data_IF_665093436107
#
_entry.id   IF_665093436107
#
_cell.length_a   1.000
_cell.length_b   1.000
_cell.length_c   1.000
_cell.angle_alpha   90.00
_cell.angle_beta   90.00
_cell.angle_gamma   90.00
#
_symmetry.space_group_name_H-M   'P 1'
#
loop_
_entity.id
_entity.type
_entity.pdbx_description
1 polymer ?
#
# COMPACT_ATOMS: atom_id res chain seq x y z
N UNK A 1 -12.98 9.26 15.71
CA UNK A 1 -11.94 8.93 15.73
C UNK A 1 -11.67 7.80 14.85
N UNK A 2 -12.29 6.87 15.54
CA UNK A 2 -12.22 5.44 14.69
C UNK A 2 -12.34 5.63 13.07
N UNK A 3 -13.97 6.29 13.11
CA UNK A 3 -14.00 6.49 11.74
C UNK A 3 -13.03 6.94 10.52
N UNK A 4 -12.40 7.85 10.73
CA UNK A 4 -11.75 8.83 10.12
C UNK A 4 -10.19 7.87 9.85
N UNK A 5 -10.20 6.89 11.22
CA UNK A 5 -8.74 6.26 10.83
C UNK A 5 -9.21 4.91 9.82
N UNK A 6 -10.01 4.48 9.77
CA UNK A 6 -10.89 3.47 8.78
C UNK A 6 -10.89 4.01 7.52
N UNK A 7 -11.28 4.81 7.31
CA UNK A 7 -11.06 5.65 6.12
C UNK A 7 -9.82 6.06 5.59
N UNK A 8 -9.17 6.14 6.29
CA UNK A 8 -7.58 6.46 5.93
C UNK A 8 -7.06 5.10 5.64
N UNK A 9 -7.52 3.98 6.30
CA UNK A 9 -7.06 2.55 6.22
C UNK A 9 -7.23 2.36 4.66
N UNK A 10 -8.77 2.36 4.33
CA UNK A 10 -9.67 1.98 3.19
C UNK A 10 -8.57 2.88 2.04
N UNK A 11 -8.53 3.69 1.84
CA UNK A 11 -7.59 4.72 1.13
C UNK A 11 -6.07 4.30 0.69
N UNK A 12 -5.51 3.92 1.79
CA UNK A 12 -4.18 2.67 1.65
C UNK A 12 -4.07 1.94 0.99
N UNK A 13 -5.35 0.93 1.37
CA UNK A 13 -5.08 -0.23 0.82
C UNK A 13 -6.07 -0.15 -0.74
N UNK A 14 -6.58 1.16 -0.90
CA UNK A 14 -7.08 1.20 -2.55
C UNK A 14 -5.69 1.90 -3.12
N UNK A 15 -5.21 2.38 -2.30
CA UNK A 15 -4.29 3.06 -3.38
C UNK A 15 -3.05 1.91 -3.49
N UNK A 16 -2.70 1.19 -2.85
CA UNK A 16 -1.91 0.00 -3.12
C UNK A 16 -2.36 -0.96 -3.81
N UNK A 17 -3.59 -1.67 -3.64
CA UNK A 17 -4.21 -2.85 -4.19
C UNK A 17 -4.65 -2.03 -5.88
N UNK A 18 -5.32 -1.07 -5.84
CA UNK A 18 -5.52 -0.66 -6.52
C UNK A 18 -4.90 0.07 -7.84
N UNK A 19 -3.47 0.52 -7.17
CA UNK A 19 -2.60 0.39 -8.08
C UNK A 19 -2.04 -1.40 -9.01
N UNK A 20 -1.68 -1.92 -8.16
CA UNK A 20 -1.52 -3.38 -8.46
C UNK A 20 -2.93 -4.02 -9.60
N UNK A 21 -3.55 -3.73 -8.95
CA UNK A 21 -5.08 -3.84 -10.16
C UNK A 21 -4.73 -3.56 -11.00
N UNK A 22 -5.03 -2.26 -11.38
CA UNK A 22 -4.71 -1.06 -12.12
C UNK A 22 -3.44 -1.91 -13.35
N UNK A 23 -2.32 -2.36 -12.89
CA UNK A 23 -1.33 -2.60 -13.87
C UNK A 23 -1.67 -4.22 -13.91
N UNK A 24 -2.37 -4.71 -13.39
CA UNK A 24 -2.82 -6.04 -13.64
C UNK A 24 -4.00 -6.05 -15.00
N UNK A 25 -4.54 -5.63 -14.74
CA UNK A 25 -5.97 -5.08 -15.60
C UNK A 25 -5.67 -4.43 -16.86
N UNK A 26 -4.30 -3.67 -17.19
CA UNK A 26 -3.49 -2.95 -18.16
C UNK A 26 -2.49 -3.57 -18.58
N UNK A 27 -2.47 -5.00 -18.14
CA UNK A 27 -1.06 -5.73 -18.11
C UNK A 27 -0.53 -5.81 -19.96
N UNK A 28 -1.55 -5.74 -21.00
CA UNK A 28 -1.22 -6.11 -21.88
C UNK A 28 -0.57 -4.67 -22.89
N UNK A 29 -1.21 -3.48 -21.93
CA UNK A 29 -1.20 -2.31 -22.49
C UNK A 29 0.91 -1.80 -21.58
N UNK A 30 0.47 -1.94 -20.76
CA UNK A 30 1.72 -1.43 -19.82
C UNK A 30 3.30 -2.30 -20.22
N UNK A 31 3.04 -3.95 -20.63
CA UNK A 31 4.24 -4.52 -20.83
C UNK A 31 4.71 -4.41 -21.89
N UNK A 32 3.93 -3.87 -22.80
CA UNK A 32 4.36 -3.37 -24.23
C UNK A 32 5.79 -2.06 -24.00
N UNK A 33 5.65 -1.30 -22.95
CA UNK A 33 6.07 0.03 -22.75
C UNK A 33 7.25 -0.02 -21.39
N UNK A 34 7.21 -1.16 -20.28
CA UNK A 34 7.52 -0.92 -19.65
C UNK A 34 8.51 -2.14 -19.33
N UNK A 35 9.41 -2.49 -18.70
CA UNK A 35 10.12 -3.85 -18.53
C UNK A 35 9.72 -4.89 -17.96
N UNK A 36 9.55 -6.30 -18.27
CA UNK A 36 8.75 -6.77 -17.05
C UNK A 36 9.16 -7.22 -15.95
N UNK A 37 10.35 -7.05 -16.04
CA UNK A 37 11.24 -7.36 -14.62
C UNK A 37 11.13 -6.58 -13.86
N UNK A 38 10.81 -4.85 -13.97
CA UNK A 38 10.34 -3.33 -13.29
C UNK A 38 9.21 -3.66 -13.06
N UNK A 39 7.93 -4.41 -14.44
CA UNK A 39 6.45 -4.31 -13.51
C UNK A 39 6.20 -5.40 -12.20
N UNK A 40 6.78 -6.44 -12.50
CA UNK A 40 6.61 -7.41 -10.87
C UNK A 40 7.72 -6.85 -10.12
N UNK A 41 8.55 -6.25 -10.19
CA UNK A 41 9.27 -5.24 -8.83
C UNK A 41 7.79 -4.23 -8.38
N UNK A 42 7.50 -3.53 -8.86
CA UNK A 42 6.24 -2.98 -8.80
C UNK A 42 5.08 -3.11 -8.21
N UNK A 43 4.63 -4.11 -8.76
CA UNK A 43 3.11 -5.21 -8.28
C UNK A 43 3.88 -6.04 -7.14
N UNK A 44 5.11 -6.51 -6.55
CA UNK A 44 5.70 -6.89 -5.67
C UNK A 44 5.56 -5.77 -4.52
N UNK A 45 5.83 -4.24 -5.01
CA UNK A 45 5.60 -3.57 -3.38
C UNK A 45 4.50 -2.97 -3.23
N UNK A 46 3.71 -3.41 -4.16
CA UNK A 46 2.40 -2.79 -3.74
C UNK A 46 1.65 -3.82 -2.95
N UNK A 47 1.87 -5.08 -3.40
CA UNK A 47 1.55 -6.27 -2.21
C UNK A 47 1.78 -6.22 -1.17
N UNK A 48 3.62 -5.95 -0.47
CA UNK A 48 4.09 -6.00 0.44
C UNK A 48 3.47 -4.26 1.15
N UNK A 49 3.03 -3.47 0.55
CA UNK A 49 2.49 -2.01 1.01
C UNK A 49 0.76 -2.76 1.63
N UNK A 50 0.19 -3.25 0.78
CA UNK A 50 -1.07 -3.64 1.10
C UNK A 50 -0.95 -5.09 2.73
N UNK A 51 -0.11 -5.70 2.29
CA UNK A 51 0.11 -6.36 3.25
C UNK A 51 0.15 -5.33 4.76
N UNK A 52 1.51 -4.78 5.12
CA UNK A 52 1.23 -3.89 6.01
C UNK A 52 0.36 -2.99 6.21
N UNK A 53 -0.30 -2.57 5.72
CA UNK A 53 -1.69 -1.83 5.71
C UNK A 53 -2.95 -3.02 6.54
N UNK A 54 -2.55 -3.88 5.88
CA UNK A 54 -3.47 -5.19 6.61
C UNK A 54 -3.09 -5.02 8.16
N UNK A 55 -1.64 -5.43 8.45
CA UNK A 55 -0.96 -5.32 9.65
C UNK A 55 -1.67 -4.03 10.66
N UNK A 56 -1.41 -2.92 9.63
CA UNK A 56 -2.01 -1.96 10.53
C UNK A 56 -3.30 -1.95 10.86
N UNK A 57 -4.12 -2.21 10.51
CA UNK A 57 -5.48 -2.07 10.69
C UNK A 57 -6.12 -3.02 12.01
N UNK A 58 -5.07 -4.25 11.79
CA UNK A 58 -5.42 -4.88 12.97
C UNK A 58 -4.72 -4.96 14.15
N UNK A 59 -3.07 -3.96 13.95
CA UNK A 59 -3.02 -3.69 14.89
C UNK A 59 -4.01 -2.35 15.92
N UNK A 60 -4.23 -1.12 15.02
CA UNK A 60 -5.10 -0.43 15.43
C UNK A 60 -6.56 -0.92 16.07
N UNK A 61 -7.15 -2.32 15.60
CA UNK A 61 -8.30 -2.82 16.46
C UNK A 61 -7.32 -3.60 18.13
N UNK A 62 -6.80 -4.04 18.09
CA UNK A 62 -5.56 -4.40 18.92
C UNK A 62 -5.26 -2.78 20.08
N UNK A 63 -5.19 -2.42 19.35
CA UNK A 63 -4.45 -0.83 20.57
C UNK A 63 -5.83 -0.59 21.14
N UNK A 64 -7.29 -0.43 19.75
CA UNK A 64 -8.64 -0.03 20.74
C UNK A 64 -9.05 -0.93 22.06
N UNK A 65 -8.81 -2.20 21.50
CA UNK A 65 -9.05 -3.49 22.89
C UNK A 65 -8.23 -2.83 24.07
N UNK A 66 -7.07 -2.74 23.93
CA UNK A 66 -6.40 -2.51 25.03
C UNK A 66 -6.24 -1.03 25.62
N UNK A 67 -6.68 -0.27 24.73
CA UNK A 67 -6.97 1.26 25.18
C UNK A 67 -8.51 0.99 25.81
N UNK A 68 -9.75 0.06 25.75
CA UNK A 68 -10.72 0.01 26.35
C UNK A 68 -10.42 -0.58 27.49
N UNK A 69 -9.65 -1.66 27.58
CA UNK A 69 -9.18 -2.18 28.82
C UNK A 69 -8.55 -1.45 30.33
N UNK A 70 -7.46 -0.49 29.28
CA UNK A 70 -7.19 0.42 30.31
C UNK A 70 -8.20 1.50 30.82
N UNK A 71 -9.40 1.82 30.14
CA UNK A 71 -10.19 2.55 30.41
C UNK A 71 -11.41 1.85 31.79
N UNK A 72 -11.32 0.32 31.80
CA UNK A 72 -11.81 -0.18 32.11
C UNK A 72 -10.98 -0.34 33.85
N UNK A 73 -9.92 -0.50 33.71
CA UNK A 73 -9.06 -0.98 34.72
C UNK A 73 -8.87 -1.52 35.33
N UNK A 74 -8.97 -2.62 34.00
CA UNK A 74 -8.27 -4.05 33.61
C UNK A 74 -6.98 -3.93 33.12
N UNK A 75 -6.24 -3.19 33.31
CA UNK A 75 -4.91 -3.35 31.91
C UNK A 75 -4.39 -2.00 33.01
N UNK A 76 -2.82 -1.53 33.15
CA UNK A 76 -2.07 -0.68 33.25
C UNK A 76 -2.18 0.64 32.61
N UNK A 77 -2.34 2.03 32.92
CA UNK A 77 -1.85 3.03 31.92
C UNK A 77 -0.91 2.68 30.99
N UNK A 78 -1.00 3.00 29.91
CA UNK A 78 -0.45 2.84 28.43
C UNK A 78 0.56 1.87 27.93
N UNK A 79 -0.49 0.76 27.91
CA UNK A 79 -0.07 -0.43 27.67
C UNK A 79 -0.25 -0.22 25.90
N UNK A 80 -1.58 0.33 25.25
CA UNK A 80 -1.61 0.28 24.39
C UNK A 80 -0.74 0.88 23.28
N UNK A 81 0.33 2.12 23.91
CA UNK A 81 1.00 3.06 23.04
C UNK A 81 2.56 1.60 22.20
N UNK A 82 2.80 0.97 22.51
CA UNK A 82 3.94 -0.22 22.08
C UNK A 82 3.00 -0.72 20.64
N UNK A 83 1.92 -1.04 20.62
CA UNK A 83 0.95 -1.51 19.93
C UNK A 83 0.83 -0.29 18.66
N UNK A 84 0.58 0.75 19.02
CA UNK A 84 -0.03 1.85 18.68
C UNK A 84 1.52 2.27 17.31
N UNK A 85 2.65 2.26 18.40
CA UNK A 85 3.96 2.68 17.75
C UNK A 85 4.32 1.99 16.66
N UNK A 86 3.87 0.19 16.55
CA UNK A 86 3.81 -0.53 15.76
C UNK A 86 3.36 -0.76 14.56
N UNK A 87 1.82 -0.21 14.88
CA UNK A 87 0.74 0.20 13.97
C UNK A 87 0.86 1.32 12.71
N UNK A 88 1.22 2.22 13.41
CA UNK A 88 1.60 3.70 12.47
C UNK A 88 2.98 3.18 11.59
N UNK A 89 3.82 2.59 12.40
CA UNK A 89 5.26 2.09 11.68
C UNK A 89 5.16 0.97 10.46
N UNK A 90 4.09 0.53 10.61
CA UNK A 90 3.79 -0.18 9.45
C UNK A 90 2.50 0.49 7.97
N UNK A 91 1.60 1.51 8.72
CA UNK A 91 1.36 2.88 7.64
C UNK A 91 2.58 3.25 6.92
N UNK A 92 3.61 3.85 7.86
CA UNK A 92 4.38 4.41 7.14
C UNK A 92 5.48 3.85 6.46
N UNK A 93 5.60 2.16 6.33
CA UNK A 93 6.30 1.43 5.46
C UNK A 93 5.48 0.84 4.46
N UNK A 94 3.83 0.89 4.73
CA UNK A 94 3.39 0.84 3.04
C UNK A 94 3.17 2.01 2.29
N UNK A 95 3.47 3.31 2.94
CA UNK A 95 3.22 4.30 2.18
C UNK A 95 4.50 4.34 1.52
N UNK A 96 6.05 4.21 2.20
CA UNK A 96 7.51 3.96 1.61
C UNK A 96 7.33 3.00 0.44
N UNK A 97 6.78 1.60 0.20
CA UNK A 97 6.36 0.45 -0.47
C UNK A 97 6.04 1.19 -1.53
N UNK A 98 4.69 1.71 -1.53
CA UNK A 98 3.81 3.02 -2.45
C UNK A 98 4.62 3.59 -3.54
N UNK A 99 5.23 4.28 -3.03
CA UNK A 99 6.26 5.71 -3.55
C UNK A 99 7.11 4.61 -4.33
N UNK A 100 8.07 3.75 -3.45
CA UNK A 100 9.04 2.54 -4.41
C UNK A 100 8.07 1.93 -5.69
N UNK A 101 6.89 1.45 -5.31
CA UNK A 101 6.80 0.99 -6.27
C UNK A 101 6.39 2.02 -7.34
N UNK A 102 5.57 2.75 -7.58
CA UNK A 102 5.34 3.69 -8.01
C UNK A 102 6.85 4.59 -9.29
N UNK A 103 7.62 4.26 -8.72
CA UNK A 103 8.79 5.44 -9.00
C UNK A 103 9.41 4.36 -9.94
N UNK A 104 9.26 3.08 -9.83
CA UNK A 104 10.12 1.96 -10.30
C UNK A 104 9.08 2.05 -11.65
N UNK A 105 8.04 1.72 -11.49
CA UNK A 105 7.07 1.74 -12.88
C UNK A 105 7.01 3.04 -13.71
N UNK A 106 7.61 3.97 -13.00
CA UNK A 106 7.44 5.81 -13.52
C UNK A 106 8.44 5.64 -14.28
N UNK A 107 10.13 5.34 -13.54
CA UNK A 107 11.11 5.28 -14.23
C UNK A 107 11.46 4.26 -15.36
N UNK A 108 10.75 3.48 -15.34
CA UNK A 108 11.48 2.46 -16.64
C UNK A 108 10.07 2.38 -17.64
N UNK A 109 9.63 3.75 -17.83
CA UNK A 109 8.37 3.69 -18.94
C UNK A 109 9.86 4.21 -20.00
N UNK A 110 9.71 3.38 -20.97
CA UNK A 110 10.00 3.43 -22.48
C UNK A 110 9.21 3.97 -22.89
N UNK A 111 9.25 5.44 -24.00
CA UNK A 111 8.62 5.88 -25.17
C UNK A 111 8.39 4.86 -25.96
N UNK A 112 7.25 4.94 -26.07
CA UNK A 112 6.42 3.78 -27.39
C UNK A 112 6.79 4.38 -28.29
N UNK A 113 8.03 4.41 -29.23
CA UNK A 113 8.36 5.37 -30.88
C UNK A 113 6.52 4.91 -31.34
N UNK A 114 6.02 6.10 -31.64
CA UNK A 114 4.72 5.95 -32.58
C UNK A 114 5.11 5.27 -33.71
N UNK A 115 4.53 4.31 -33.98
CA UNK A 115 4.62 3.08 -35.04
C UNK A 115 4.46 4.06 -36.47
N UNK A 116 5.68 4.10 -36.84
CA UNK A 116 5.64 4.78 -38.43
C UNK A 116 5.23 4.42 -39.64
N UNK A 117 4.23 4.55 -39.95
CA UNK A 117 3.97 4.50 -41.40
C UNK A 117 3.25 3.09 -41.85
N UNK A 118 2.22 2.96 -41.81
CA UNK A 118 2.01 2.18 -43.04
C UNK A 118 2.30 2.21 -44.92
N UNK A 119 2.55 1.77 -45.35
CA UNK A 119 2.85 1.36 -46.77
C UNK A 119 1.15 1.41 -47.18
N UNK A 120 1.25 2.43 -48.25
CA UNK A 120 0.17 2.33 -49.35
C UNK A 120 0.49 1.71 -49.96
#
# INVERSE_FOLDING_TARGET
MITVSIEAFKLMALLNGGAAAGIIAAYDKVSAAVDPGSLKLSICLFVLGLVCVGGAFVCSYLTQNVLFNELMGFKEPDSHMPILKFGMGCVVFSLAFFSAGALVAGFNIHEVQPCARMPR
#
